data_IF_184222226319
#
_entry.id   IF_184222226319
#
_cell.length_a   1.000
_cell.length_b   1.000
_cell.length_c   1.000
_cell.angle_alpha   90.00
_cell.angle_beta   90.00
_cell.angle_gamma   90.00
#
_symmetry.space_group_name_H-M   'P 1'
#
loop_
_entity.id
_entity.type
_entity.pdbx_description
1 polymer ?
#
# COMPACT_ATOMS: atom_id res chain seq x y z
N UNK A 1 -8.59 -19.22 -17.20
CA UNK A 1 -9.44 -18.00 -17.17
C UNK A 1 -10.19 -18.22 -18.43
N UNK A 2 -11.81 -18.45 -17.82
CA UNK A 2 -13.16 -18.85 -18.81
C UNK A 2 -13.43 -18.28 -19.53
N UNK A 3 -13.20 -19.14 -21.06
CA UNK A 3 -13.56 -17.79 -22.44
C UNK A 3 -14.98 -16.39 -22.24
N UNK A 4 -15.99 -17.06 -21.18
CA UNK A 4 -17.09 -16.28 -20.85
C UNK A 4 -16.03 -14.63 -20.53
N UNK A 5 -15.28 -15.03 -19.22
CA UNK A 5 -14.38 -13.72 -18.37
C UNK A 5 -13.61 -12.98 -19.23
N UNK A 6 -13.55 -13.50 -20.27
CA UNK A 6 -12.42 -13.16 -21.42
C UNK A 6 -12.87 -11.90 -22.16
N UNK A 7 -14.16 -12.37 -22.77
CA UNK A 7 -15.43 -11.53 -23.73
C UNK A 7 -15.60 -10.16 -22.33
N UNK A 8 -16.03 -10.48 -20.82
CA UNK A 8 -16.72 -9.61 -20.47
C UNK A 8 -15.60 -8.17 -20.22
N UNK A 9 -14.54 -9.02 -19.86
CA UNK A 9 -13.17 -7.88 -19.61
C UNK A 9 -12.88 -6.97 -21.22
N UNK A 10 -13.36 -7.48 -22.38
CA UNK A 10 -12.94 -6.99 -23.76
C UNK A 10 -14.51 -5.88 -23.65
N UNK A 11 -15.57 -6.07 -23.51
CA UNK A 11 -16.70 -5.24 -23.59
C UNK A 11 -16.51 -3.77 -22.35
N UNK A 12 -15.82 -4.16 -20.97
CA UNK A 12 -15.26 -3.05 -20.53
C UNK A 12 -14.53 -2.34 -20.32
N UNK A 13 -13.51 -2.83 -21.45
CA UNK A 13 -12.38 -2.23 -22.16
C UNK A 13 -12.80 -0.71 -23.13
N UNK A 14 -13.99 -1.30 -23.85
CA UNK A 14 -13.89 -0.58 -24.97
C UNK A 14 -15.67 0.46 -24.68
N UNK A 15 -16.11 0.16 -23.20
CA UNK A 15 -16.98 0.93 -22.97
C UNK A 15 -16.32 1.82 -22.16
N UNK A 16 -15.42 1.82 -21.61
CA UNK A 16 -14.39 2.98 -20.66
C UNK A 16 -13.90 3.85 -22.04
N UNK A 17 -13.36 3.40 -22.85
CA UNK A 17 -12.09 4.08 -24.09
C UNK A 17 -13.46 4.94 -24.01
N UNK A 18 -14.96 4.61 -25.19
CA UNK A 18 -16.08 5.31 -24.71
C UNK A 18 -16.35 6.55 -24.30
N UNK A 19 -16.72 5.92 -23.03
CA UNK A 19 -17.21 7.31 -21.87
C UNK A 19 -15.96 8.09 -21.56
N UNK A 20 -14.83 7.38 -21.73
CA UNK A 20 -13.11 8.08 -20.92
C UNK A 20 -13.07 9.96 -21.98
N UNK A 21 -12.86 10.60 -20.83
CA UNK A 21 -13.01 12.33 -21.46
C UNK A 21 -11.60 12.16 -22.16
N UNK A 22 -10.72 11.00 -21.76
CA UNK A 22 -9.13 11.33 -22.38
C UNK A 22 -8.74 9.66 -22.66
N UNK A 23 -8.95 8.72 -23.54
CA UNK A 23 -8.66 7.88 -23.51
C UNK A 23 -7.08 7.44 -23.64
N UNK A 24 -6.21 7.62 -23.31
CA UNK A 24 -4.62 7.62 -23.53
C UNK A 24 -4.47 6.17 -23.10
N UNK A 25 -3.41 5.63 -23.89
CA UNK A 25 -2.41 4.36 -23.33
C UNK A 25 -1.91 4.72 -21.83
N UNK A 26 -1.32 5.91 -21.12
CA UNK A 26 -1.40 5.74 -19.96
C UNK A 26 -2.50 5.53 -18.86
N UNK A 27 -3.51 6.27 -19.60
CA UNK A 27 -4.49 6.27 -18.40
C UNK A 27 -5.77 4.84 -18.57
N UNK A 28 -5.35 4.15 -20.05
CA UNK A 28 -5.84 2.88 -19.88
C UNK A 28 -5.16 1.65 -18.84
N UNK A 29 -3.85 2.00 -18.56
CA UNK A 29 -2.32 1.06 -18.04
C UNK A 29 -2.95 0.90 -16.48
N UNK A 30 -3.22 2.45 -15.93
CA UNK A 30 -3.45 2.81 -14.93
C UNK A 30 -4.79 1.77 -14.65
N UNK A 31 -5.89 1.79 -15.19
CA UNK A 31 -7.06 1.04 -15.44
C UNK A 31 -7.06 -0.84 -15.02
N UNK A 32 -6.07 -1.11 -15.95
CA UNK A 32 -5.90 -2.62 -16.13
C UNK A 32 -4.76 -3.13 -15.14
N UNK A 33 -3.75 -2.39 -15.12
CA UNK A 33 -2.82 -2.85 -14.18
C UNK A 33 -1.75 -4.19 -14.98
N UNK A 34 -1.36 -3.88 -15.80
CA UNK A 34 -1.07 -5.03 -16.57
C UNK A 34 0.27 -5.48 -15.78
N UNK A 35 0.62 -6.86 -16.00
CA UNK A 35 1.51 -7.20 -16.03
C UNK A 35 2.75 -7.85 -17.03
N UNK A 36 2.39 -7.58 -18.12
CA UNK A 36 3.44 -7.25 -19.46
C UNK A 36 3.11 -6.61 -20.53
N UNK A 37 4.04 -5.83 -21.24
CA UNK A 37 4.20 -4.48 -21.84
C UNK A 37 3.09 -4.85 -23.43
N UNK A 38 3.70 -5.84 -24.34
CA UNK A 38 3.13 -6.25 -25.46
C UNK A 38 1.83 -6.63 -25.11
N UNK A 39 1.26 -7.62 -24.16
CA UNK A 39 0.14 -7.99 -24.36
C UNK A 39 -1.30 -6.52 -23.25
N UNK A 40 -0.72 -5.85 -22.79
CA UNK A 40 -0.81 -4.50 -22.23
C UNK A 40 -1.17 -3.36 -23.44
N UNK A 41 -0.21 -3.33 -24.65
CA UNK A 41 -0.33 -2.51 -25.62
C UNK A 41 -1.02 -2.94 -26.46
N UNK A 42 -1.10 -4.50 -27.13
CA UNK A 42 -2.14 -5.31 -27.83
C UNK A 42 -3.54 -4.79 -27.40
N UNK A 43 -3.84 -5.33 -25.95
CA UNK A 43 -4.99 -4.97 -25.70
C UNK A 43 -5.68 -3.80 -25.40
N UNK A 44 -4.75 -2.47 -25.55
CA UNK A 44 -5.34 -1.04 -25.69
C UNK A 44 -5.48 -0.89 -26.91
N UNK A 45 -4.58 -1.24 -28.25
CA UNK A 45 -4.80 -1.33 -29.41
C UNK A 45 -6.21 -1.48 -29.79
N UNK A 46 -6.89 -3.27 -29.37
CA UNK A 46 -7.60 -3.80 -30.03
C UNK A 46 -8.81 -3.16 -28.97
N UNK A 47 -9.03 -3.15 -27.81
CA UNK A 47 -10.24 -2.20 -27.24
C UNK A 47 -10.41 -0.56 -28.01
N UNK A 48 -9.08 -0.01 -28.34
CA UNK A 48 -9.71 1.18 -28.89
C UNK A 48 -9.60 1.32 -30.09
N UNK A 49 -9.60 0.24 -31.66
CA UNK A 49 -9.58 -0.33 -32.69
C UNK A 49 -11.74 -0.85 -32.89
N UNK A 50 -11.99 -1.63 -31.31
CA UNK A 50 -12.91 -1.38 -31.20
C UNK A 50 -14.40 -0.36 -30.76
N UNK A 51 -13.57 0.59 -30.02
CA UNK A 51 -14.53 1.81 -29.82
C UNK A 51 -14.51 2.79 -31.20
N UNK A 52 -13.50 2.84 -31.72
CA UNK A 52 -13.26 3.63 -32.81
C UNK A 52 -14.55 2.88 -33.93
N UNK A 53 -14.66 1.48 -34.02
CA UNK A 53 -16.04 1.18 -34.66
C UNK A 53 -17.07 1.11 -34.18
N UNK A 54 -17.23 1.31 -33.31
CA UNK A 54 -18.53 1.30 -32.35
C UNK A 54 -18.89 2.81 -32.24
N UNK A 55 -17.96 3.60 -32.32
CA UNK A 55 -18.40 5.45 -32.12
C UNK A 55 -19.05 6.05 -33.52
N UNK A 56 -20.68 6.07 -33.07
CA UNK A 56 -21.48 7.06 -34.00
C UNK A 56 -20.59 8.59 -34.00
N UNK A 57 -20.17 8.94 -32.79
CA UNK A 57 -19.34 10.16 -32.40
C UNK A 57 -17.73 9.96 -33.28
N UNK A 58 -17.72 10.40 -34.81
CA UNK A 58 -16.14 10.14 -35.15
C UNK A 58 -15.66 11.57 -34.81
N UNK A 59 -16.02 12.36 -34.18
CA UNK A 59 -15.11 13.69 -34.15
C UNK A 59 -14.24 13.51 -32.58
N UNK A 60 -14.72 12.84 -31.58
CA UNK A 60 -13.97 12.98 -30.10
C UNK A 60 -12.79 12.04 -30.42
N UNK A 61 -12.99 10.98 -31.11
CA UNK A 61 -12.17 9.83 -31.39
C UNK A 61 -11.31 9.63 -32.53
N UNK A 62 -11.84 10.60 -33.91
CA UNK A 62 -10.81 11.47 -34.92
C UNK A 62 -10.37 12.45 -34.20
N UNK A 63 -10.17 13.27 -33.15
CA UNK A 63 -9.23 13.50 -32.30
C UNK A 63 -8.39 13.09 -32.06
N UNK A 64 -8.53 12.17 -30.77
CA UNK A 64 -7.57 11.19 -30.53
C UNK A 64 -6.85 10.45 -31.48
N UNK A 65 -7.58 9.82 -32.64
CA UNK A 65 -7.02 9.15 -33.95
C UNK A 65 -5.90 10.05 -34.72
N UNK A 66 -6.09 11.65 -34.92
CA UNK A 66 -5.38 12.32 -35.44
C UNK A 66 -4.92 12.73 -35.24
N UNK A 67 -4.21 13.16 -33.42
CA UNK A 67 -3.30 14.00 -32.66
C UNK A 67 -2.22 12.36 -32.62
N UNK A 68 -3.04 11.14 -32.75
CA UNK A 68 -2.31 9.71 -32.95
C UNK A 68 -1.54 9.43 -33.89
N UNK A 69 -2.88 9.33 -34.73
CA UNK A 69 -2.19 9.39 -36.49
C UNK A 69 -1.33 10.09 -37.62
N UNK A 70 -1.23 10.94 -37.57
CA UNK A 70 0.16 11.83 -38.06
C UNK A 70 1.36 11.31 -38.05
N UNK A 71 1.64 9.70 -37.22
CA UNK A 71 2.86 9.06 -37.57
C UNK A 71 2.33 7.33 -37.02
N UNK A 72 2.00 6.93 -37.78
CA UNK A 72 2.14 5.16 -37.34
C UNK A 72 3.01 5.09 -36.02
N UNK A 73 4.36 5.19 -36.60
CA UNK A 73 5.36 4.78 -35.66
C UNK A 73 5.24 5.80 -34.80
N UNK A 74 5.02 6.85 -35.01
CA UNK A 74 4.78 7.95 -33.43
C UNK A 74 3.66 7.45 -32.60
N UNK A 75 3.00 6.49 -32.64
CA UNK A 75 1.76 5.91 -32.44
C UNK A 75 2.25 4.95 -30.84
N UNK A 76 3.21 4.52 -31.84
CA UNK A 76 4.20 2.81 -31.21
C UNK A 76 4.94 3.88 -29.95
N UNK A 77 5.27 4.77 -30.29
CA UNK A 77 6.52 5.54 -29.54
C UNK A 77 5.91 6.31 -28.38
N UNK A 78 4.47 6.90 -28.59
CA UNK A 78 3.59 7.15 -27.51
C UNK A 78 3.39 6.06 -26.63
N UNK A 79 2.88 5.46 -27.14
CA UNK A 79 2.08 4.08 -26.31
C UNK A 79 3.82 3.45 -25.67
N UNK A 80 4.62 3.71 -26.34
CA UNK A 80 5.93 2.88 -25.41
C UNK A 80 6.63 4.18 -24.37
N UNK A 81 6.60 5.25 -24.71
CA UNK A 81 6.48 6.33 -23.19
C UNK A 81 5.37 6.16 -22.20
N UNK A 82 4.41 5.84 -22.78
CA UNK A 82 3.09 5.71 -21.70
C UNK A 82 3.51 4.46 -20.60
N UNK A 83 4.07 3.74 -21.39
CA UNK A 83 4.51 2.42 -21.07
C UNK A 83 5.59 2.44 -19.76
N UNK A 84 6.69 3.16 -20.09
CA UNK A 84 7.45 3.37 -19.51
C UNK A 84 7.47 4.83 -17.98
N UNK A 85 6.44 5.60 -18.54
CA UNK A 85 5.67 6.25 -17.59
C UNK A 85 5.30 5.22 -16.08
N UNK A 86 3.97 4.36 -16.60
CA UNK A 86 3.67 3.72 -15.75
C UNK A 86 4.35 2.83 -15.24
N UNK A 87 5.30 2.35 -16.06
CA UNK A 87 6.30 1.15 -15.02
C UNK A 87 6.88 1.72 -14.02
N UNK A 88 7.68 3.52 -14.76
CA UNK A 88 8.16 4.03 -13.20
C UNK A 88 7.08 4.37 -12.63
N UNK A 89 6.12 4.64 -12.65
CA UNK A 89 4.59 5.04 -11.20
C UNK A 89 4.85 3.70 -10.45
N UNK A 90 5.10 2.56 -11.31
CA UNK A 90 4.80 1.18 -10.36
C UNK A 90 6.28 0.95 -9.46
N UNK A 91 7.66 1.40 -9.91
CA UNK A 91 8.73 1.05 -9.85
C UNK A 91 8.74 1.57 -7.98
N UNK A 92 8.43 2.93 -8.22
CA UNK A 92 8.64 4.20 -6.82
C UNK A 92 7.41 4.08 -5.66
N UNK A 93 6.33 2.91 -6.65
CA UNK A 93 5.57 2.71 -5.32
C UNK A 93 5.68 1.15 -4.66
N UNK A 94 6.41 0.38 -5.53
CA UNK A 94 7.09 -1.22 -5.00
C UNK A 94 8.87 -0.83 -4.42
N UNK A 95 9.38 0.44 -4.60
CA UNK A 95 10.72 0.58 -3.51
C UNK A 95 9.97 1.31 -2.13
N UNK A 96 8.86 1.80 -2.37
CA UNK A 96 8.41 2.58 -0.86
C UNK A 96 8.21 1.01 -0.38
N UNK A 97 7.22 0.36 -0.55
CA UNK A 97 6.29 -0.52 -0.12
C UNK A 97 8.15 -1.69 0.56
N UNK A 98 9.16 -2.06 -0.16
CA UNK A 98 9.97 -2.80 0.10
C UNK A 98 11.42 -2.16 1.39
N UNK A 99 11.24 -0.49 1.07
CA UNK A 99 11.75 0.14 2.31
C UNK A 99 10.89 0.11 3.30
N UNK A 100 9.78 -0.03 3.48
CA UNK A 100 8.75 0.21 4.73
C UNK A 100 8.29 -1.40 5.27
N UNK A 101 8.58 -2.43 4.49
CA UNK A 101 8.41 -3.59 4.79
C UNK A 101 10.01 -4.01 5.79
N UNK A 102 11.71 -3.60 4.92
CA UNK A 102 12.97 -3.53 5.47
C UNK A 102 12.75 -2.81 6.94
N UNK A 103 12.25 -1.72 7.06
CA UNK A 103 12.18 -1.16 7.77
C UNK A 103 11.52 -1.54 9.22
N UNK A 104 10.26 -2.16 8.94
CA UNK A 104 9.27 -3.08 9.96
C UNK A 104 9.82 -4.17 10.25
N UNK A 105 10.31 -4.85 9.42
CA UNK A 105 11.38 -6.26 9.72
C UNK A 105 12.62 -5.91 10.41
N UNK A 106 13.39 -4.75 10.10
CA UNK A 106 14.26 -4.38 11.22
C UNK A 106 14.00 -3.68 12.91
N UNK A 107 13.06 -3.06 12.80
CA UNK A 107 12.31 -2.64 13.69
C UNK A 107 11.98 -3.99 14.65
N UNK A 108 11.11 -4.48 13.94
CA UNK A 108 10.70 -5.95 15.17
C UNK A 108 11.65 -6.97 15.38
N UNK A 109 12.84 -7.23 14.72
CA UNK A 109 13.87 -8.07 14.97
C UNK A 109 14.58 -7.61 16.10
N UNK A 110 15.08 -5.57 16.67
CA UNK A 110 15.38 -4.91 17.46
C UNK A 110 14.62 -5.34 18.37
N UNK A 111 13.41 -5.33 18.55
CA UNK A 111 12.25 -5.55 19.63
C UNK A 111 13.08 -6.50 19.70
N UNK A 112 12.72 -7.59 19.64
CA UNK A 112 12.57 -8.97 19.48
C UNK A 112 14.30 -8.98 20.50
N UNK A 113 15.54 -8.88 19.77
CA UNK A 113 16.20 -8.85 20.31
C UNK A 113 16.55 -8.10 21.28
N UNK A 114 15.66 -7.34 21.86
CA UNK A 114 15.91 -6.39 23.02
C UNK A 114 14.68 -7.33 24.31
N UNK A 115 13.69 -7.94 23.88
CA UNK A 115 13.01 -8.48 24.55
C UNK A 115 13.75 -9.79 25.35
N UNK A 116 14.82 -10.83 24.51
CA UNK A 116 15.29 -11.49 24.94
C UNK A 116 16.83 -11.34 25.51
N UNK A 117 17.00 -10.61 25.72
CA UNK A 117 18.31 -9.51 26.25
C UNK A 117 17.58 -9.04 27.88
N UNK A 118 16.16 -8.59 27.89
CA UNK A 118 15.41 -8.37 29.28
C UNK A 118 15.53 -9.62 29.89
N UNK A 119 14.98 -10.76 29.03
CA UNK A 119 14.18 -11.84 29.95
C UNK A 119 15.83 -12.82 30.69
N UNK A 120 16.83 -12.84 29.55
CA UNK A 120 18.21 -13.17 30.01
C UNK A 120 18.38 -12.43 31.44
N UNK A 121 18.31 -11.12 31.29
CA UNK A 121 18.99 -10.25 32.34
C UNK A 121 18.03 -10.73 33.65
N UNK A 122 16.99 -10.66 33.44
CA UNK A 122 15.89 -11.03 34.47
C UNK A 122 16.03 -12.46 34.80
N UNK A 123 16.41 -13.42 34.36
CA UNK A 123 16.73 -14.98 34.76
C UNK A 123 18.15 -14.91 35.09
N UNK A 124 19.36 -14.39 34.82
CA UNK A 124 20.20 -13.91 35.50
C UNK A 124 20.04 -13.52 36.99
N UNK A 125 19.57 -12.54 36.95
CA UNK A 125 18.95 -11.97 38.53
C UNK A 125 19.00 -12.86 38.96
N UNK A 126 17.32 -13.42 38.93
CA UNK A 126 16.84 -14.66 39.58
C UNK A 126 18.21 -15.84 40.19
N UNK A 127 18.58 -16.09 39.18
CA UNK A 127 19.88 -17.29 39.51
C UNK A 127 20.81 -16.81 40.82
N UNK A 128 21.04 -15.73 40.59
CA UNK A 128 21.90 -14.83 41.47
C UNK A 128 21.19 -14.61 43.12
N UNK A 129 19.79 -14.30 42.48
CA UNK A 129 18.68 -14.22 43.98
C UNK A 129 19.10 -15.30 45.07
N UNK A 130 18.77 -16.65 43.87
CA UNK A 130 19.01 -17.96 44.14
C UNK A 130 19.67 -18.94 45.14
N UNK A 131 21.26 -18.28 44.35
CA UNK A 131 22.60 -18.51 44.96
C UNK A 131 22.58 -17.55 46.65
N UNK A 132 21.82 -16.87 46.74
CA UNK A 132 21.53 -16.06 48.50
C UNK A 132 20.58 -16.44 49.13
N UNK A 133 19.51 -17.00 48.58
CA UNK A 133 18.40 -17.41 49.14
C UNK A 133 18.41 -18.95 50.33
N UNK A 134 19.58 -19.64 50.28
CA UNK A 134 19.81 -20.89 50.69
C UNK A 134 19.60 -20.14 52.39
N UNK A 135 18.54 -19.34 53.16
CA UNK A 135 17.86 -19.13 54.36
C UNK A 135 17.18 -17.85 54.11
N UNK A 136 15.85 -18.44 53.71
CA UNK A 136 14.66 -17.52 54.01
C UNK A 136 13.38 -17.99 52.87
N UNK A 137 12.87 -18.87 54.07
CA UNK A 137 11.03 -18.84 53.75
C UNK A 137 10.26 -17.83 53.07
N UNK A 138 9.54 -17.83 51.98
CA UNK A 138 8.19 -17.11 52.07
C UNK A 138 7.68 -17.24 50.64
N UNK A 139 6.53 -18.17 50.82
CA UNK A 139 5.78 -18.08 49.35
C UNK A 139 5.07 -16.91 48.84
N UNK A 140 4.70 -16.36 47.98
CA UNK A 140 4.20 -15.58 47.58
C UNK A 140 3.63 -15.88 46.04
N UNK A 141 2.52 -16.45 45.93
CA UNK A 141 1.86 -16.99 44.43
C UNK A 141 1.62 -15.58 43.43
N UNK A 142 2.17 -15.01 42.77
CA UNK A 142 1.56 -13.70 41.75
C UNK A 142 1.83 -14.56 40.12
N UNK A 143 0.79 -15.38 39.84
CA UNK A 143 0.63 -15.80 38.83
C UNK A 143 -0.07 -14.30 37.28
N UNK A 144 0.80 -13.87 36.93
CA UNK A 144 0.79 -13.03 36.00
C UNK A 144 -0.05 -13.82 34.94
N UNK A 145 -1.10 -12.94 34.81
CA UNK A 145 -2.08 -13.73 33.64
C UNK A 145 -2.07 -12.85 32.45
N UNK A 146 -1.53 -13.95 31.14
CA UNK A 146 -1.17 -13.69 30.15
C UNK A 146 -2.28 -13.79 29.60
N UNK A 147 -3.03 -12.19 29.85
CA UNK A 147 -4.48 -11.85 28.52
C UNK A 147 -3.97 -11.80 26.98
N UNK A 148 -3.62 -12.81 26.09
CA UNK A 148 -3.51 -12.22 24.92
C UNK A 148 -4.80 -11.20 24.67
N UNK A 149 -4.48 -10.41 24.02
CA UNK A 149 -4.93 -9.87 23.02
C UNK A 149 -5.40 -10.06 21.85
N UNK A 150 -6.12 -11.30 21.43
CA UNK A 150 -6.58 -11.77 20.22
C UNK A 150 -7.45 -10.75 18.82
N UNK A 151 -5.88 -9.83 18.07
CA UNK A 151 -6.30 -9.08 16.86
C UNK A 151 -7.33 -9.51 15.92
N UNK A 152 -8.67 -9.61 16.15
CA UNK A 152 -9.19 -9.62 14.89
C UNK A 152 -9.68 -8.83 14.22
N UNK A 153 -8.52 -8.60 12.63
CA UNK A 153 -9.24 -7.99 12.10
C UNK A 153 -10.46 -7.54 11.30
N UNK A 154 -11.13 -7.78 11.49
CA UNK A 154 -12.66 -7.45 10.54
C UNK A 154 -12.20 -5.82 9.78
N UNK A 155 -12.36 -6.35 8.46
CA UNK A 155 -12.54 -5.40 7.54
C UNK A 155 -12.91 -3.82 7.47
N UNK A 156 -11.82 -3.23 7.00
CA UNK A 156 -12.18 -1.50 6.31
C UNK A 156 -13.28 -1.42 6.24
N UNK A 157 -13.52 0.03 7.12
CA UNK A 157 -14.64 1.29 6.43
C UNK A 157 -13.64 2.58 7.52
N UNK A 158 -12.89 3.50 7.01
CA UNK A 158 -13.94 4.74 6.61
C UNK A 158 -13.78 5.48 8.26
N UNK A 159 -13.40 6.81 7.84
CA UNK A 159 -13.21 8.17 8.65
C UNK A 159 -12.37 7.67 10.01
N UNK A 160 -10.90 8.20 9.72
CA UNK A 160 -10.36 8.22 10.49
C UNK A 160 -10.77 9.80 12.12
N UNK A 161 -11.67 8.85 12.96
CA UNK A 161 -11.83 9.61 14.22
C UNK A 161 -11.99 8.55 15.38
N UNK A 162 -10.74 7.80 14.90
CA UNK A 162 -10.45 6.74 16.65
C UNK A 162 -9.48 7.39 17.41
N UNK A 163 -10.45 7.73 18.65
CA UNK A 163 -9.57 8.45 19.82
C UNK A 163 -8.74 7.15 20.09
N UNK A 164 -7.38 7.70 20.40
CA UNK A 164 -6.94 6.58 21.42
C UNK A 164 -6.46 6.64 22.50
N UNK A 165 -7.63 5.69 23.53
CA UNK A 165 -7.26 5.88 24.91
C UNK A 165 -6.75 4.50 25.32
N UNK A 166 -5.59 4.61 25.97
CA UNK A 166 -5.05 3.56 27.07
C UNK A 166 -6.15 2.83 28.02
N UNK A 167 -5.62 1.92 28.02
CA UNK A 167 -6.32 1.45 29.23
C UNK A 167 -6.49 1.96 30.70
N UNK A 168 -5.06 2.62 31.08
CA UNK A 168 -4.65 3.76 32.03
C UNK A 168 -6.21 4.94 32.06
N UNK A 169 -7.13 5.36 30.69
CA UNK A 169 -7.75 6.07 30.39
C UNK A 169 -6.71 7.41 30.16
N UNK A 170 -5.94 7.19 29.45
CA UNK A 170 -5.21 8.49 28.78
C UNK A 170 -5.39 8.52 27.26
N UNK A 171 -5.89 9.02 26.87
CA UNK A 171 -6.14 10.12 25.83
C UNK A 171 -4.66 10.66 25.12
N UNK A 172 -4.34 9.72 24.43
CA UNK A 172 -2.96 10.12 23.80
C UNK A 172 -3.07 10.95 22.59
N UNK A 173 -4.43 11.47 21.78
CA UNK A 173 -4.35 12.58 21.31
C UNK A 173 -4.05 13.77 21.73
N UNK A 174 -4.98 13.96 22.92
CA UNK A 174 -4.41 15.17 24.03
C UNK A 174 -3.46 14.97 23.82
N UNK A 175 -2.47 14.27 24.94
CA UNK A 175 -0.83 14.28 25.24
C UNK A 175 -0.09 15.00 23.90
N UNK A 176 -0.47 14.36 22.44
CA UNK A 176 0.35 14.31 21.35
C UNK A 176 -0.01 15.87 20.99
N UNK A 177 -1.38 16.23 21.02
CA UNK A 177 -1.52 17.94 20.96
C UNK A 177 -1.30 18.84 21.54
N UNK A 178 -1.10 18.79 23.02
CA UNK A 178 -0.29 19.29 23.96
C UNK A 178 1.14 19.52 24.15
N UNK A 179 1.68 18.37 23.37
CA UNK A 179 3.48 18.05 23.48
C UNK A 179 3.69 18.86 21.91
N UNK A 180 3.06 19.01 20.86
CA UNK A 180 2.66 19.64 19.92
C UNK A 180 2.94 21.59 19.65
N UNK A 181 2.11 21.66 20.92
CA UNK A 181 2.91 23.03 21.20
C UNK A 181 3.90 23.48 21.87
N UNK A 182 4.58 22.50 22.06
CA UNK A 182 5.63 22.60 22.72
C UNK A 182 7.41 22.39 21.90
N UNK A 183 6.86 22.33 20.45
CA UNK A 183 7.70 22.22 19.16
C UNK A 183 8.27 23.67 18.93
N UNK A 184 9.49 24.75 18.76
CA UNK A 184 9.51 25.54 18.45
C UNK A 184 8.95 25.49 16.90
N UNK A 185 8.45 27.10 16.70
CA UNK A 185 8.27 27.45 15.18
C UNK A 185 9.60 27.22 14.19
N UNK A 186 11.09 27.00 14.52
CA UNK A 186 11.51 26.46 13.62
C UNK A 186 12.28 25.35 13.29
N UNK A 187 11.00 24.29 13.46
CA UNK A 187 11.26 22.95 13.86
C UNK A 187 9.70 22.41 13.15
N UNK A 188 8.83 23.68 12.62
CA UNK A 188 7.99 23.40 11.68
C UNK A 188 8.05 23.22 10.00
N UNK A 189 8.12 22.04 9.80
CA UNK A 189 8.19 22.19 8.08
C UNK A 189 6.81 22.77 7.42
N UNK A 190 7.16 23.69 6.66
CA UNK A 190 6.15 24.47 6.42
C UNK A 190 5.62 23.31 5.04
#
# INVERSE_FOLDING_TARGET
MTSKRKGLLKKRHVEWILNSTDPTPLAFFRLIHPTHRERAISKYKDAFSLALRKSNSKAKLKVVKNDMHINLKYMEEAIQRDWEVWLGEKKTVCSIHDTNVSVQTRFNTTVENWRQRVDREALQRRSNDEELAENGSGNNDNKIRDEFTERTESRLTSTHLRSWVLQSGTDVGAVLREYAKTIPDTQNCL
#
